data_IF_010781343206
#
_entry.id   IF_010781343206
#
_cell.length_a   1.000
_cell.length_b   1.000
_cell.length_c   1.000
_cell.angle_alpha   90.00
_cell.angle_beta   90.00
_cell.angle_gamma   90.00
#
_symmetry.space_group_name_H-M   'P 1'
#
loop_
_entity.id
_entity.type
_entity.pdbx_description
1 polymer ?
#
# COMPACT_ATOMS: atom_id res chain seq x y z
N UNK A 1 32.93 -9.53 -25.27
CA UNK A 1 34.03 -10.12 -25.77
C UNK A 1 35.25 -10.44 -24.20
N UNK A 2 35.33 -11.55 -23.53
CA UNK A 2 35.83 -11.85 -22.42
C UNK A 2 37.50 -11.74 -22.41
N UNK A 3 38.19 -10.27 -22.03
CA UNK A 3 39.33 -10.38 -22.35
C UNK A 3 40.61 -11.45 -22.34
N UNK A 4 40.74 -12.59 -22.81
CA UNK A 4 41.36 -13.20 -22.32
C UNK A 4 43.11 -13.05 -21.41
N UNK A 5 42.91 -12.09 -21.28
CA UNK A 5 44.52 -11.48 -20.06
C UNK A 5 43.69 -11.02 -18.91
N UNK A 6 42.38 -11.34 -18.59
CA UNK A 6 41.94 -11.13 -17.24
C UNK A 6 42.61 -11.83 -16.68
N UNK A 7 43.14 -12.06 -15.29
CA UNK A 7 43.39 -13.46 -13.96
C UNK A 7 41.95 -14.29 -14.05
N UNK A 8 42.35 -15.32 -14.10
CA UNK A 8 41.05 -16.24 -13.63
C UNK A 8 40.84 -16.46 -12.44
N UNK A 9 39.53 -14.97 -12.49
CA UNK A 9 39.39 -15.08 -10.72
C UNK A 9 38.56 -16.54 -10.42
N UNK A 10 39.30 -17.24 -9.47
CA UNK A 10 38.96 -18.61 -8.72
C UNK A 10 37.68 -18.16 -8.01
N UNK A 11 36.26 -17.92 -8.58
CA UNK A 11 35.41 -18.15 -7.72
C UNK A 11 34.97 -19.36 -6.74
N UNK A 12 35.56 -19.17 -5.45
CA UNK A 12 35.15 -20.66 -4.12
C UNK A 12 33.74 -20.63 -4.33
N UNK A 13 33.36 -21.86 -4.62
CA UNK A 13 31.57 -21.91 -4.07
C UNK A 13 31.10 -22.00 -2.81
N UNK A 14 31.08 -21.27 -1.95
CA UNK A 14 30.60 -21.07 -1.01
C UNK A 14 29.50 -22.17 -0.38
N UNK A 15 29.00 -22.50 0.76
CA UNK A 15 28.56 -23.53 1.10
C UNK A 15 27.10 -22.55 1.62
N UNK A 16 25.92 -23.43 1.50
CA UNK A 16 24.62 -22.54 1.68
C UNK A 16 24.58 -21.84 3.22
N UNK A 17 25.39 -22.40 3.67
CA UNK A 17 25.10 -21.77 5.02
C UNK A 17 26.17 -20.58 5.11
N UNK A 18 27.66 -20.41 4.64
CA UNK A 18 28.09 -19.28 3.84
C UNK A 18 27.55 -18.29 3.66
N UNK A 19 26.83 -18.63 2.30
CA UNK A 19 25.71 -17.35 1.58
C UNK A 19 24.94 -16.79 2.44
N UNK A 20 23.90 -17.58 3.11
CA UNK A 20 22.80 -17.30 3.85
C UNK A 20 24.28 -16.17 4.65
N UNK A 21 24.59 -16.49 5.21
CA UNK A 21 25.25 -15.58 6.64
C UNK A 21 25.61 -13.92 5.88
N UNK A 22 26.40 -14.04 4.66
CA UNK A 22 27.21 -12.85 3.80
C UNK A 22 25.76 -12.56 3.49
N UNK A 23 24.74 -12.68 2.75
CA UNK A 23 24.13 -12.19 2.51
C UNK A 23 22.88 -11.55 3.90
N UNK A 24 23.28 -12.22 4.80
CA UNK A 24 22.18 -11.20 5.46
C UNK A 24 23.51 -9.98 6.28
N UNK A 25 24.31 -10.60 6.12
CA UNK A 25 25.52 -9.26 6.63
C UNK A 25 25.66 -7.91 5.61
N UNK A 26 25.72 -8.68 4.14
CA UNK A 26 25.28 -7.19 3.15
C UNK A 26 24.13 -6.79 3.22
N UNK A 27 23.00 -7.32 3.34
CA UNK A 27 22.08 -6.47 3.50
C UNK A 27 21.78 -5.76 4.16
N UNK A 28 21.84 -6.16 6.10
CA UNK A 28 22.06 -5.35 6.90
C UNK A 28 22.92 -3.99 6.75
N UNK A 29 24.49 -4.35 6.27
CA UNK A 29 25.16 -3.43 6.10
C UNK A 29 24.77 -2.28 5.03
N UNK A 30 24.50 -2.29 4.00
CA UNK A 30 23.65 -1.88 3.27
C UNK A 30 22.47 -1.07 3.80
N UNK A 31 21.91 -1.61 4.19
CA UNK A 31 20.58 -1.06 4.93
C UNK A 31 20.72 0.04 6.02
N UNK A 32 21.88 -0.15 6.36
CA UNK A 32 22.06 0.45 7.44
C UNK A 32 22.51 1.72 7.79
N UNK A 33 23.40 1.87 6.12
CA UNK A 33 24.07 3.41 5.10
C UNK A 33 23.40 3.94 4.01
N UNK A 34 21.68 3.24 4.54
CA UNK A 34 20.85 4.04 3.59
C UNK A 34 20.26 5.42 4.38
N UNK A 35 20.77 6.28 4.57
CA UNK A 35 20.58 7.69 5.51
C UNK A 35 20.42 8.83 5.01
N UNK A 36 20.71 8.79 2.71
CA UNK A 36 20.57 9.90 2.30
C UNK A 36 18.94 9.98 1.78
N UNK A 37 18.68 11.58 2.11
CA UNK A 37 17.50 12.24 2.23
C UNK A 37 16.92 11.54 0.81
N UNK A 38 15.59 11.03 0.40
CA UNK A 38 15.02 10.43 -0.40
C UNK A 38 13.69 12.09 -0.79
N UNK A 39 13.17 12.10 -1.66
CA UNK A 39 12.15 13.00 -2.18
C UNK A 39 11.31 12.59 -1.52
N UNK A 40 10.55 11.49 -2.01
CA UNK A 40 9.65 10.80 -1.32
C UNK A 40 9.54 9.76 0.00
N UNK A 41 10.64 10.40 0.78
CA UNK A 41 10.64 9.50 1.93
C UNK A 41 9.83 10.06 2.73
N UNK A 42 9.13 8.93 4.07
CA UNK A 42 8.09 9.13 4.77
C UNK A 42 7.97 8.63 6.13
N UNK A 43 7.98 9.51 7.47
CA UNK A 43 8.23 8.87 8.36
C UNK A 43 6.87 7.80 8.79
N UNK A 44 7.37 6.94 9.92
CA UNK A 44 6.21 5.71 9.90
C UNK A 44 4.85 6.27 10.68
N UNK A 45 4.91 7.87 11.54
CA UNK A 45 3.46 8.29 12.30
C UNK A 45 3.28 8.80 10.70
N UNK A 46 2.95 9.57 9.69
CA UNK A 46 2.32 9.87 8.47
C UNK A 46 1.82 8.88 7.63
N UNK A 47 2.23 7.01 8.20
CA UNK A 47 1.56 6.22 6.92
C UNK A 47 0.24 5.70 7.60
N UNK A 48 -0.66 5.94 8.92
CA UNK A 48 -1.86 5.34 9.15
C UNK A 48 -2.34 6.55 8.73
N UNK A 49 -1.89 8.01 8.33
CA UNK A 49 -2.91 9.13 8.10
C UNK A 49 -3.02 9.49 6.42
N UNK A 50 -2.07 8.61 5.52
CA UNK A 50 -2.03 8.61 4.17
C UNK A 50 -1.76 9.77 3.55
N UNK A 51 -1.12 10.31 4.42
CA UNK A 51 -0.40 11.70 4.37
C UNK A 51 0.80 11.77 3.06
N UNK A 52 0.96 11.30 2.26
CA UNK A 52 1.90 11.11 1.15
C UNK A 52 2.43 9.62 0.46
N UNK A 53 2.30 9.59 -0.62
CA UNK A 53 2.36 8.45 -1.34
C UNK A 53 4.18 8.41 -1.92
N UNK A 54 4.28 7.51 -2.70
CA UNK A 54 5.50 7.69 -3.14
C UNK A 54 5.14 7.35 -5.00
N UNK A 55 6.34 8.32 -5.71
CA UNK A 55 6.11 8.33 -7.50
C UNK A 55 7.09 7.31 -7.76
N UNK A 56 6.79 6.30 -8.35
CA UNK A 56 7.80 5.45 -9.19
C UNK A 56 7.94 5.57 -10.65
N UNK A 57 7.17 6.45 -11.41
CA UNK A 57 7.47 6.61 -12.58
C UNK A 57 6.90 7.87 -13.33
N UNK A 58 7.25 8.42 -13.89
CA UNK A 58 6.43 9.43 -14.97
C UNK A 58 7.14 9.70 -16.25
N UNK A 59 5.97 9.69 -17.28
CA UNK A 59 6.65 9.71 -18.63
C UNK A 59 5.20 10.05 -19.54
N UNK A 60 5.15 11.10 -20.62
CA UNK A 60 4.24 11.03 -21.72
C UNK A 60 3.15 11.27 -20.52
N UNK A 61 2.73 12.34 -19.88
CA UNK A 61 1.71 12.92 -19.33
C UNK A 61 1.24 11.66 -18.51
N UNK A 62 1.88 10.64 -18.01
CA UNK A 62 1.22 9.25 -17.21
C UNK A 62 2.51 9.55 -15.84
N UNK A 63 1.78 8.92 -14.78
CA UNK A 63 2.05 8.56 -13.44
C UNK A 63 2.10 7.16 -13.09
N UNK A 64 2.83 6.73 -12.26
CA UNK A 64 2.87 5.67 -11.62
C UNK A 64 2.94 6.03 -10.04
N UNK A 65 1.90 6.43 -9.50
CA UNK A 65 1.79 6.64 -8.11
C UNK A 65 1.62 5.98 -6.80
N UNK A 66 2.10 5.35 -6.20
CA UNK A 66 1.40 4.48 -4.91
C UNK A 66 0.61 5.23 -3.75
N UNK A 67 -0.72 5.69 -3.66
CA UNK A 67 -1.32 6.18 -2.71
C UNK A 67 -1.72 5.25 -1.86
N UNK A 68 -2.46 4.02 -2.46
CA UNK A 68 -3.31 3.62 -1.74
C UNK A 68 -5.24 4.02 -1.51
N UNK A 69 -5.85 3.14 -1.38
CA UNK A 69 -7.29 3.60 -1.01
C UNK A 69 -7.56 4.29 0.19
N UNK A 70 -7.86 5.76 -0.15
CA UNK A 70 -8.13 6.52 1.00
C UNK A 70 -9.17 5.75 1.99
N UNK A 71 -10.09 4.83 1.74
CA UNK A 71 -11.66 4.64 2.73
C UNK A 71 -11.00 3.25 3.65
N UNK A 72 -10.06 2.28 2.57
CA UNK A 72 -9.93 1.20 3.78
C UNK A 72 -8.71 1.49 4.54
N UNK A 73 -7.55 2.76 3.87
CA UNK A 73 -6.53 3.21 4.61
C UNK A 73 -7.11 3.59 6.07
N UNK A 74 -7.91 4.71 6.03
CA UNK A 74 -8.58 5.22 7.13
C UNK A 74 -9.86 3.91 8.09
N UNK A 75 -9.99 3.67 7.42
CA UNK A 75 -10.99 2.38 8.17
C UNK A 75 -10.25 1.47 8.88
N UNK A 76 -9.02 1.21 8.25
CA UNK A 76 -7.75 0.59 9.26
C UNK A 76 -7.57 1.69 10.74
N UNK A 77 -6.94 2.35 10.49
CA UNK A 77 -6.79 3.60 11.39
C UNK A 77 -7.88 3.62 12.37
N UNK A 78 -8.90 3.58 11.65
CA UNK A 78 -10.50 3.84 12.48
C UNK A 78 -10.58 2.33 13.70
N UNK A 79 -10.19 1.67 12.70
CA UNK A 79 -10.64 0.03 13.66
C UNK A 79 -9.42 -0.40 15.04
N UNK A 80 -8.86 0.28 14.45
CA UNK A 80 -7.06 0.78 15.55
C UNK A 80 -7.61 0.93 16.28
N UNK A 81 -7.45 2.54 16.50
CA UNK A 81 -8.09 3.19 17.41
C UNK A 81 -9.19 2.38 18.35
N UNK A 82 -10.37 2.20 17.41
CA UNK A 82 -11.60 1.77 18.49
C UNK A 82 -11.11 0.99 18.98
N UNK A 83 -10.77 0.07 18.36
CA UNK A 83 -10.34 -1.45 19.26
C UNK A 83 -9.00 -1.16 20.67
N UNK A 84 -8.50 -0.05 20.27
CA UNK A 84 -7.48 0.50 21.68
C UNK A 84 -8.34 0.81 22.71
N UNK A 85 -9.13 1.90 22.23
CA UNK A 85 -9.92 2.39 23.23
C UNK A 85 -10.72 1.54 24.19
N UNK A 86 -11.17 0.54 23.32
CA UNK A 86 -12.52 -0.78 24.16
C UNK A 86 -11.58 -1.24 24.78
N UNK A 87 -10.20 -1.99 24.13
CA UNK A 87 -9.23 -2.01 25.13
C UNK A 87 -9.22 -1.47 26.49
N UNK A 88 -8.86 -0.12 26.18
CA UNK A 88 -8.45 0.40 27.98
C UNK A 88 -9.39 0.67 28.60
N UNK A 89 -11.37 0.83 27.83
CA UNK A 89 -12.13 0.34 28.44
C UNK A 89 -12.48 -0.59 29.24
N UNK A 90 -12.02 -1.54 28.48
CA UNK A 90 -12.47 -3.01 29.43
C UNK A 90 -11.41 -2.85 30.35
N UNK A 91 -10.18 -2.55 30.73
CA UNK A 91 -9.12 -3.01 31.48
C UNK A 91 -9.90 -1.80 32.37
N UNK A 92 -9.67 -0.77 32.63
CA UNK A 92 -10.55 0.32 33.64
C UNK A 92 -11.58 -0.50 34.35
N UNK A 93 -12.88 -1.13 33.70
CA UNK A 93 -14.06 -1.81 33.94
C UNK A 93 -13.13 -2.91 35.03
N UNK A 94 -12.24 -3.87 34.54
CA UNK A 94 -11.74 -4.75 35.61
C UNK A 94 -11.09 -4.47 36.80
N UNK A 95 -10.27 -3.31 36.36
CA UNK A 95 -10.06 -2.73 37.68
C UNK A 95 -11.25 -2.46 38.57
N UNK A 96 -12.49 -1.87 38.21
CA UNK A 96 -13.42 -2.03 38.89
C UNK A 96 -14.61 -2.37 39.78
N UNK A 97 -13.82 -4.31 39.32
CA UNK A 97 -14.50 -5.41 39.30
C UNK A 97 -15.45 -5.70 38.62
N UNK A 98 -15.51 -5.24 37.63
CA UNK A 98 -16.80 -5.74 36.55
C UNK A 98 -15.95 -6.80 35.76
N UNK A 99 -16.83 -7.82 35.35
CA UNK A 99 -15.90 -9.32 34.26
C UNK A 99 -17.00 -8.92 33.42
N UNK A 100 -16.44 -8.51 32.36
CA UNK A 100 -16.92 -8.35 31.31
C UNK A 100 -17.01 -9.49 29.90
N UNK A 101 -15.59 -10.72 30.39
CA UNK A 101 -15.68 -11.65 29.44
C UNK A 101 -16.29 -13.05 29.90
N UNK A 102 -17.28 -12.66 30.28
CA UNK A 102 -18.30 -14.02 30.85
C UNK A 102 -19.07 -14.54 29.40
N UNK A 103 -19.10 -13.88 28.16
CA UNK A 103 -19.60 -14.50 27.20
C UNK A 103 -18.78 -14.71 26.09
N UNK A 104 -18.63 -16.36 25.98
CA UNK A 104 -18.11 -16.99 24.85
C UNK A 104 -18.05 -16.03 23.69
N UNK A 105 -18.81 -15.66 22.45
CA UNK A 105 -18.80 -14.55 21.75
C UNK A 105 -17.42 -13.55 21.82
N UNK A 106 -18.00 -12.93 22.50
CA UNK A 106 -16.85 -11.50 23.52
C UNK A 106 -15.80 -12.15 23.36
N UNK A 107 -15.19 -13.31 24.34
CA UNK A 107 -13.78 -14.29 24.43
C UNK A 107 -13.32 -14.40 23.11
N UNK A 108 -14.06 -15.11 22.22
CA UNK A 108 -13.46 -15.44 21.00
C UNK A 108 -12.88 -14.24 20.18
N UNK A 109 -13.85 -13.26 19.93
CA UNK A 109 -13.21 -11.84 19.43
C UNK A 109 -12.42 -11.18 19.65
N UNK A 110 -12.03 -10.94 21.21
CA UNK A 110 -11.26 -10.45 22.03
C UNK A 110 -9.49 -11.29 21.29
N UNK A 111 -9.82 -12.15 21.70
CA UNK A 111 -8.84 -13.38 21.20
C UNK A 111 -7.75 -12.80 19.93
N UNK A 112 -9.32 -12.84 18.80
CA UNK A 112 -8.85 -12.64 17.20
C UNK A 112 -8.24 -11.18 17.28
N UNK A 113 -9.19 -10.45 17.51
CA UNK A 113 -8.79 -8.86 17.26
C UNK A 113 -7.58 -8.67 18.32
N UNK A 114 -7.06 -9.53 19.31
CA UNK A 114 -6.22 -9.00 20.17
C UNK A 114 -4.93 -9.57 19.44
N UNK A 115 -4.70 -10.89 18.90
CA UNK A 115 -3.70 -11.23 18.36
C UNK A 115 -3.32 -10.21 16.71
N UNK A 116 -4.54 -9.82 15.97
CA UNK A 116 -4.49 -9.04 14.79
C UNK A 116 -3.86 -7.71 15.13
N UNK A 117 -4.22 -7.36 16.50
CA UNK A 117 -3.59 -5.98 17.22
C UNK A 117 -2.04 -5.89 17.11
N UNK A 118 -2.01 -7.03 18.24
CA UNK A 118 -0.30 -7.36 18.10
C UNK A 118 0.22 -7.38 17.28
N UNK A 119 0.10 -8.35 16.09
CA UNK A 119 0.42 -8.76 14.70
C UNK A 119 0.57 -7.34 14.19
N UNK A 120 -0.28 -6.39 13.84
CA UNK A 120 -0.04 -5.11 13.47
C UNK A 120 0.70 -4.25 13.92
N UNK A 121 0.66 -4.21 15.42
CA UNK A 121 1.96 -3.48 16.38
C UNK A 121 3.21 -4.07 16.05
N UNK A 122 3.50 -5.23 15.76
CA UNK A 122 4.95 -5.92 15.43
C UNK A 122 5.36 -5.55 14.41
N UNK A 123 4.63 -5.72 12.91
CA UNK A 123 4.80 -5.43 12.10
C UNK A 123 5.33 -3.70 11.89
N UNK A 124 4.34 -2.90 12.75
CA UNK A 124 4.78 -1.12 12.08
C UNK A 124 5.75 -1.01 13.11
N UNK A 125 5.64 -0.92 14.53
CA UNK A 125 6.51 -0.48 15.62
C UNK A 125 7.59 -0.49 14.89
N UNK A 126 8.37 -1.53 14.61
CA UNK A 126 9.66 -1.79 13.71
C UNK A 126 10.59 -0.46 13.73
N UNK A 127 9.79 0.03 12.86
CA UNK A 127 10.34 1.14 11.89
C UNK A 127 10.15 2.32 12.77
N UNK A 128 9.89 2.71 13.20
CA UNK A 128 10.29 3.95 14.36
C UNK A 128 11.58 4.08 14.58
N UNK A 129 12.16 2.61 14.77
CA UNK A 129 13.73 2.57 15.74
C UNK A 129 14.31 2.57 14.03
N UNK A 130 14.18 2.73 13.06
CA UNK A 130 15.30 2.85 11.91
C UNK A 130 15.36 4.25 11.50
N UNK A 131 16.70 4.10 11.15
CA UNK A 131 16.87 5.42 11.13
C UNK A 131 17.25 5.51 9.16
N UNK A 132 17.14 4.46 8.77
CA UNK A 132 17.48 4.65 7.09
C UNK A 132 16.20 5.19 6.52
N UNK A 133 16.05 5.69 5.44
CA UNK A 133 15.10 6.04 4.42
C UNK A 133 14.04 4.87 4.67
N UNK A 134 12.72 5.56 4.79
CA UNK A 134 11.59 5.01 4.57
C UNK A 134 10.33 5.07 4.18
N UNK A 135 9.48 4.52 3.33
CA UNK A 135 8.37 4.87 2.32
C UNK A 135 7.52 4.06 3.02
N UNK A 136 6.14 4.36 2.45
CA UNK A 136 4.52 4.29 2.58
C UNK A 136 4.41 2.70 2.47
N UNK A 137 5.28 1.92 1.42
CA UNK A 137 4.94 1.15 1.17
C UNK A 137 5.65 0.32 2.52
N UNK A 138 6.18 0.46 3.00
CA UNK A 138 6.75 -0.28 4.13
C UNK A 138 5.51 -0.70 5.38
N UNK A 139 4.31 0.21 4.98
CA UNK A 139 3.24 -0.41 5.95
C UNK A 139 2.22 -1.28 5.34
N UNK A 140 2.63 -1.38 4.14
CA UNK A 140 1.85 -2.37 4.03
C UNK A 140 1.25 -3.70 4.11
N UNK A 141 2.33 -4.56 4.98
CA UNK A 141 1.76 -5.69 5.42
C UNK A 141 1.32 -5.69 7.14
N UNK A 142 1.94 -4.44 7.50
CA UNK A 142 0.61 -3.91 8.83
C UNK A 142 -0.67 -3.75 8.22
N UNK A 143 -1.02 -2.74 7.25
CA UNK A 143 -2.41 -2.33 6.58
C UNK A 143 -3.11 -3.69 6.06
N UNK A 144 -2.43 -5.00 5.74
CA UNK A 144 -3.07 -6.07 5.43
C UNK A 144 -3.85 -6.37 7.04
N UNK A 145 -3.00 -6.79 7.55
CA UNK A 145 -3.23 -6.92 9.01
C UNK A 145 -4.36 -5.86 9.78
N UNK A 146 -4.44 -4.71 9.72
CA UNK A 146 -4.88 -4.28 9.69
C UNK A 146 -6.30 -4.42 9.04
N UNK A 147 -6.66 -4.54 8.10
CA UNK A 147 -8.06 -4.74 7.15
C UNK A 147 -8.47 -6.26 7.72
N UNK A 148 -7.95 -7.43 8.17
CA UNK A 148 -8.50 -8.18 8.59
C UNK A 148 -8.79 -7.51 10.15
N UNK A 149 -7.68 -6.88 11.05
CA UNK A 149 -8.65 -6.16 11.95
C UNK A 149 -10.21 -6.08 12.34
N UNK A 150 -10.21 -5.04 10.93
CA UNK A 150 -11.04 -4.25 10.60
C UNK A 150 -12.53 -5.55 10.37
N UNK A 151 -12.18 -6.33 9.99
CA UNK A 151 -13.47 -7.05 8.95
C UNK A 151 -13.89 -7.81 10.55
N UNK A 152 -12.66 -7.95 11.57
CA UNK A 152 -13.14 -8.60 13.04
C UNK A 152 -14.11 -7.58 13.44
N UNK A 153 -13.63 -6.61 14.00
CA UNK A 153 -14.37 -5.50 14.56
C UNK A 153 -15.96 -5.47 13.65
N UNK A 154 -15.97 -5.31 12.49
CA UNK A 154 -17.12 -5.50 11.58
C UNK A 154 -18.25 -6.36 11.88
N UNK A 155 -17.56 -7.55 11.97
CA UNK A 155 -18.09 -8.77 12.29
C UNK A 155 -19.03 -9.07 13.41
N UNK A 156 -18.03 -8.60 14.34
CA UNK A 156 -18.67 -8.68 15.91
C UNK A 156 -19.67 -7.42 16.11
N UNK A 157 -18.86 -6.15 15.67
CA UNK A 157 -19.90 -5.00 15.88
C UNK A 157 -21.54 -5.79 14.68
N UNK A 158 -21.48 -6.04 13.74
CA UNK A 158 -22.90 -6.39 13.04
C UNK A 158 -23.51 -7.77 13.56
N UNK A 159 -22.98 -9.06 14.96
CA UNK A 159 -23.53 -10.17 15.12
C UNK A 159 -24.87 -9.99 15.55
N UNK A 160 -25.44 -8.91 15.98
CA UNK A 160 -26.90 -9.04 16.64
C UNK A 160 -27.69 -7.41 15.39
N UNK A 161 -27.19 -7.79 14.50
CA UNK A 161 -27.72 -6.96 13.44
C UNK A 161 -28.43 -8.22 12.30
N UNK A 162 -29.71 -7.90 11.93
CA UNK A 162 -30.33 -9.09 10.91
C UNK A 162 -29.66 -8.90 9.77
N UNK A 163 -29.60 -10.46 9.29
CA UNK A 163 -28.51 -10.95 7.82
C UNK A 163 -28.43 -10.12 6.81
N UNK A 164 -29.88 -9.34 6.60
CA UNK A 164 -29.90 -8.57 5.13
C UNK A 164 -29.44 -7.04 5.50
N UNK A 165 -29.26 -6.41 6.71
CA UNK A 165 -28.80 -5.30 7.30
C UNK A 165 -27.22 -5.31 7.01
N UNK A 166 -26.61 -6.34 7.83
CA UNK A 166 -24.96 -6.66 7.61
C UNK A 166 -24.98 -6.72 6.18
N UNK A 167 -25.51 -7.61 5.46
CA UNK A 167 -24.99 -7.91 3.82
C UNK A 167 -24.97 -6.59 3.28
N UNK A 168 -25.96 -5.58 3.32
CA UNK A 168 -26.20 -4.30 2.77
C UNK A 168 -24.84 -3.57 3.23
N UNK A 169 -24.64 -3.69 4.44
CA UNK A 169 -23.65 -3.03 5.43
C UNK A 169 -22.32 -3.54 4.55
N UNK A 170 -21.59 -4.49 4.26
CA UNK A 170 -20.72 -5.23 3.81
C UNK A 170 -20.55 -4.91 2.51
N UNK A 171 -21.67 -5.08 1.28
CA UNK A 171 -21.74 -4.41 -0.10
C UNK A 171 -21.42 -2.96 0.15
N UNK A 172 -22.60 -1.82 1.18
CA UNK A 172 -21.91 -0.58 0.38
C UNK A 172 -19.74 -0.38 1.28
N UNK A 173 -19.98 -0.93 1.69
CA UNK A 173 -18.07 -0.80 1.87
C UNK A 173 -17.36 -1.33 0.78
N UNK A 174 -17.65 -2.38 0.50
CA UNK A 174 -16.92 -3.29 -0.64
C UNK A 174 -17.39 -1.97 -1.86
N UNK A 175 -18.28 -1.64 -2.33
CA UNK A 175 -18.59 -0.79 -3.37
C UNK A 175 -17.94 0.33 -2.79
N UNK A 176 -17.88 1.32 -1.65
CA UNK A 176 -17.30 2.59 -1.45
C UNK A 176 -15.91 2.15 -1.76
N UNK A 177 -15.40 1.02 -1.47
CA UNK A 177 -13.70 0.52 -1.93
C UNK A 177 -13.77 0.69 -3.15
N UNK A 178 -14.37 0.16 -4.39
CA UNK A 178 -14.28 -0.26 -5.24
C UNK A 178 -14.62 1.29 -6.11
N UNK A 179 -15.58 1.94 -5.92
CA UNK A 179 -15.58 3.57 -5.98
C UNK A 179 -14.17 4.10 -6.12
N UNK A 180 -13.83 4.61 -4.70
CA UNK A 180 -12.40 5.07 -4.18
C UNK A 180 -11.57 4.41 -5.42
N UNK A 181 -11.39 3.25 -5.17
CA UNK A 181 -10.38 2.36 -6.25
C UNK A 181 -10.35 2.85 -7.58
N UNK A 182 -11.52 2.93 -8.56
CA UNK A 182 -11.93 3.26 -9.73
C UNK A 182 -11.07 4.80 -9.95
N UNK A 183 -11.84 5.77 -8.67
CA UNK A 183 -11.23 7.11 -8.97
C UNK A 183 -10.03 7.17 -9.25
N UNK A 184 -8.78 6.37 -8.26
CA UNK A 184 -7.72 6.20 -8.09
C UNK A 184 -6.54 5.47 -8.92
N UNK A 185 -7.14 4.35 -10.03
CA UNK A 185 -6.87 3.82 -10.36
C UNK A 185 -5.92 4.27 -11.67
N UNK A 186 -6.47 5.11 -12.25
CA UNK A 186 -5.48 6.05 -13.35
C UNK A 186 -4.05 7.08 -12.86
N UNK A 187 -4.22 7.02 -11.92
CA UNK A 187 -2.83 7.52 -11.42
C UNK A 187 -1.81 6.44 -10.71
N UNK A 188 -2.56 4.74 -10.51
CA UNK A 188 -1.81 3.85 -9.66
C UNK A 188 -1.36 2.89 -11.00
N UNK A 189 -1.85 3.04 -12.24
CA UNK A 189 -1.86 2.32 -13.24
C UNK A 189 -1.34 2.63 -14.49
N UNK A 190 -0.88 4.38 -14.85
CA UNK A 190 -0.26 4.82 -15.88
C UNK A 190 -1.54 5.24 -16.58
N UNK A 191 -2.78 5.14 -16.56
CA UNK A 191 -4.11 5.18 -17.59
C UNK A 191 -4.09 7.15 -17.71
N UNK A 192 -5.07 7.25 -18.68
CA UNK A 192 -4.96 8.43 -19.09
C UNK A 192 -5.71 9.01 -18.33
N UNK A 193 -5.63 9.97 -17.83
CA UNK A 193 -6.33 11.21 -16.72
C UNK A 193 -5.84 12.60 -17.28
N UNK A 194 -7.40 13.57 -16.48
CA UNK A 194 -6.94 14.95 -17.17
C UNK A 194 -6.63 15.64 -16.07
N UNK A 195 -5.53 17.00 -16.13
CA UNK A 195 -5.47 17.50 -15.33
C UNK A 195 -6.78 17.93 -14.35
N UNK A 196 -7.79 18.18 -14.86
CA UNK A 196 -9.11 18.65 -13.48
C UNK A 196 -9.39 17.56 -13.08
N UNK A 197 -9.23 15.97 -13.59
CA UNK A 197 -9.91 15.41 -12.52
C UNK A 197 -9.28 14.50 -11.50
N UNK A 198 -7.69 14.90 -11.78
CA UNK A 198 -6.58 14.96 -10.70
C UNK A 198 -6.56 15.94 -9.67
N UNK A 199 -6.92 17.36 -9.76
CA UNK A 199 -7.11 18.22 -9.05
C UNK A 199 -8.46 17.95 -7.99
N UNK A 200 -9.26 17.69 -8.31
CA UNK A 200 -10.43 17.07 -7.64
C UNK A 200 -10.33 16.11 -6.70
N UNK A 201 -8.98 15.16 -7.49
CA UNK A 201 -9.03 13.88 -6.39
C UNK A 201 -7.58 14.36 -5.37
N UNK A 202 -7.49 15.35 -5.55
CA UNK A 202 -6.66 15.69 -3.81
C UNK A 202 -7.24 16.10 -3.25
N UNK A 203 -7.26 15.14 -2.14
CA UNK A 203 -8.01 15.63 -0.86
C UNK A 203 -7.46 16.17 0.36
N UNK A 204 -6.10 16.11 0.53
CA UNK A 204 -5.36 16.46 1.21
C UNK A 204 -3.92 17.09 0.76
N UNK A 205 -3.40 18.40 0.91
CA UNK A 205 -2.79 19.17 0.42
C UNK A 205 -1.33 18.66 1.17
N UNK A 206 -1.24 17.46 1.54
CA UNK A 206 0.04 16.82 1.79
C UNK A 206 0.43 15.67 0.41
N UNK A 207 -0.71 15.37 -0.30
CA UNK A 207 -0.96 14.43 -1.73
C UNK A 207 0.07 15.32 -2.65
N UNK A 208 1.24 14.67 -3.06
CA UNK A 208 2.28 15.48 -4.02
C UNK A 208 2.39 15.41 -5.54
N UNK A 209 1.35 14.29 -5.67
CA UNK A 209 0.97 14.01 -7.04
C UNK A 209 1.26 15.10 -8.06
N UNK A 210 1.33 14.81 -8.88
CA UNK A 210 1.44 16.23 -10.05
C UNK A 210 0.28 16.45 -11.02
N UNK A 211 -0.84 17.30 -10.44
CA UNK A 211 -1.67 17.20 -11.54
C UNK A 211 -1.16 17.99 -13.07
N UNK A 212 -0.42 18.96 -12.92
CA UNK A 212 -0.12 19.52 -13.73
C UNK A 212 0.49 18.93 -15.10
N UNK A 213 1.25 18.41 -15.11
CA UNK A 213 1.57 17.10 -15.54
C UNK A 213 0.45 16.31 -16.84
N UNK A 214 -0.63 16.32 -16.44
CA UNK A 214 -2.05 15.58 -17.36
C UNK A 214 -2.42 16.75 -17.87
N UNK A 215 -2.98 15.89 -18.97
CA UNK A 215 -3.22 17.09 -19.72
C UNK A 215 -4.55 17.65 -19.95
N UNK A 216 -5.53 18.66 -20.46
CA UNK A 216 -6.41 19.44 -19.63
C UNK A 216 -7.75 18.79 -20.57
N UNK A 217 -7.12 17.94 -21.73
CA UNK A 217 -8.67 17.17 -22.37
C UNK A 217 -7.48 15.60 -22.55
N UNK A 218 -8.71 14.61 -23.11
CA UNK A 218 -7.95 13.49 -22.41
C UNK A 218 -7.82 13.07 -24.36
N UNK A 219 -8.17 13.81 -25.28
CA UNK A 219 -7.68 13.67 -26.33
C UNK A 219 -6.38 13.94 -26.70
N UNK A 220 -5.69 14.04 -26.22
CA UNK A 220 -4.23 15.26 -26.37
C UNK A 220 -3.38 13.60 -25.88
N UNK A 221 -3.76 12.75 -25.41
CA UNK A 221 -3.34 11.54 -25.49
C UNK A 221 -2.48 11.07 -27.04
N UNK A 222 -4.06 11.32 -27.76
CA UNK A 222 -3.55 10.67 -28.84
C UNK A 222 -1.90 11.37 -29.84
N UNK A 223 -1.69 12.74 -29.05
CA UNK A 223 -0.18 12.92 -29.30
C UNK A 223 0.72 12.39 -29.02
N UNK A 224 0.71 12.02 -27.51
CA UNK A 224 1.95 11.87 -26.75
C UNK A 224 1.89 10.35 -27.07
N UNK A 225 0.85 9.30 -27.09
CA UNK A 225 1.28 8.25 -27.49
C UNK A 225 1.98 7.47 -28.57
N UNK A 226 3.16 7.19 -28.33
CA UNK A 226 3.60 6.33 -29.76
C UNK A 226 3.43 5.33 -30.39
N UNK A 227 2.21 4.93 -30.27
CA UNK A 227 1.39 4.00 -30.70
C UNK A 227 0.70 4.56 -32.33
N UNK A 228 -0.03 5.26 -31.75
CA UNK A 228 -0.89 6.19 -32.93
C UNK A 228 -0.14 6.66 -34.09
N UNK A 229 1.39 6.65 -33.97
CA UNK A 229 2.11 6.94 -35.08
C UNK A 229 2.36 5.91 -35.60
N UNK A 230 2.29 4.92 -35.52
CA UNK A 230 2.95 3.94 -35.98
C UNK A 230 2.37 3.72 -37.69
N UNK A 231 3.47 3.33 -38.85
CA UNK A 231 3.17 3.24 -39.97
C UNK A 231 1.75 2.18 -40.69
N UNK A 232 2.04 1.37 -39.69
CA UNK A 232 1.42 -0.17 -39.69
C UNK A 232 -0.31 0.18 -39.83
N UNK A 233 -1.08 1.52 -38.99
CA UNK A 233 -2.18 1.71 -38.81
C UNK A 233 -2.90 0.89 -37.71
N UNK A 234 -2.07 0.21 -36.93
CA UNK A 234 -2.59 -0.49 -35.59
C UNK A 234 -2.66 0.25 -34.45
N UNK A 235 -4.00 1.00 -34.40
CA UNK A 235 -4.28 1.63 -33.57
C UNK A 235 -4.19 1.67 -31.91
N UNK A 236 -4.24 2.40 -30.99
CA UNK A 236 -4.88 1.84 -29.75
C UNK A 236 -5.27 1.29 -28.95
N UNK A 237 -6.45 0.70 -29.69
CA UNK A 237 -7.75 -0.66 -29.38
C UNK A 237 -6.87 -1.39 -29.17
N UNK A 238 -5.60 -2.36 -29.48
CA UNK A 238 -5.53 -3.41 -29.11
C UNK A 238 -4.48 -2.86 -27.68
N UNK A 239 -3.86 -1.89 -27.23
CA UNK A 239 -3.08 -1.84 -26.15
C UNK A 239 -4.10 -1.51 -24.68
N UNK A 240 -4.96 -1.34 -24.78
CA UNK A 240 -5.75 -1.23 -24.04
C UNK A 240 -6.63 -2.61 -23.65
N UNK A 241 -6.51 -3.21 -24.47
CA UNK A 241 -7.31 -4.39 -24.13
C UNK A 241 -6.66 -5.77 -23.66
N UNK A 242 -4.79 -5.32 -23.78
CA UNK A 242 -4.07 -5.88 -23.41
C UNK A 242 -3.50 -5.46 -22.08
N UNK A 243 -3.95 -4.81 -21.38
CA UNK A 243 -3.48 -4.60 -19.86
C UNK A 243 -4.24 -5.75 -18.81
N UNK A 244 -3.18 -6.27 -17.98
CA UNK A 244 -2.24 -5.79 -17.50
C UNK A 244 -0.55 -6.84 -17.20
N UNK A 245 -1.23 -7.45 -18.81
CA UNK A 245 0.23 -8.41 -18.65
C UNK A 245 1.78 -7.95 -19.49
N UNK A 246 1.54 -6.49 -20.05
CA UNK A 246 2.64 -5.95 -20.44
C UNK A 246 4.13 -5.13 -19.30
N UNK A 247 3.62 -5.02 -18.53
CA UNK A 247 4.69 -4.46 -17.17
C UNK A 247 6.16 -5.20 -17.43
N UNK A 248 6.31 -6.42 -17.19
CA UNK A 248 6.99 -7.42 -17.61
C UNK A 248 8.02 -7.27 -18.82
N UNK A 249 8.01 -6.16 -20.19
CA UNK A 249 8.69 -6.21 -20.86
C UNK A 249 9.32 -5.28 -21.15
N UNK A 250 9.26 -3.85 -19.59
CA UNK A 250 10.11 -2.60 -19.80
C UNK A 250 11.24 -2.77 -18.46
N UNK A 251 11.42 -3.33 -18.67
CA UNK A 251 12.82 -3.37 -17.53
C UNK A 251 13.73 -4.17 -18.61
N UNK A 252 14.66 -2.87 -19.04
CA UNK A 252 15.87 -3.05 -19.29
C UNK A 252 16.77 -4.26 -18.61
N UNK A 253 17.33 -5.08 -19.44
CA UNK A 253 18.37 -6.16 -19.08
C UNK A 253 19.75 -5.27 -18.30
#
# INVERSE_FOLDING_TARGET
KFNAKTPRINYKNPSFLEKFIELHKVMWDINSHLTEPHVYESRPSTWPWLRRGINFWTKNHRQVYLMGNPGIWWSVLGSVLLYAGVRVLLILRAQRGYNDFTHTTVVKYDRICGFLAVAYVAHYAPFFLMKRQLFIHHYLPALYIGILLTASIFDFGTTRVRPMFRLYAALALAIGAGVLFARYSPITYASRWTNMACGDAIWLDSWDFNCVEFPQDIHEYATYDPVVNRPDGRGAQDEDAAWPFKLARVLPQ
#
